data_IF_224472241723
#
_entry.id   IF_224472241723
#
_cell.length_a   1.000
_cell.length_b   1.000
_cell.length_c   1.000
_cell.angle_alpha   90.00
_cell.angle_beta   90.00
_cell.angle_gamma   90.00
#
_symmetry.space_group_name_H-M   'P 1'
#
loop_
_entity.id
_entity.type
_entity.pdbx_description
1 polymer ?
#
# COMPACT_ATOMS: atom_id res chain seq x y z
N UNK A 1 7.22 -18.85 -8.61
CA UNK A 1 5.84 -17.96 -9.14
C UNK A 1 6.07 -16.98 -9.95
N UNK A 2 4.92 -16.70 -10.53
CA UNK A 2 4.97 -15.52 -11.57
C UNK A 2 4.42 -14.37 -10.86
N UNK A 3 4.52 -13.28 -11.90
CA UNK A 3 3.88 -11.63 -11.19
C UNK A 3 2.17 -11.87 -11.24
N UNK A 4 2.04 -12.86 -11.99
CA UNK A 4 0.31 -12.97 -11.94
C UNK A 4 -0.05 -13.73 -10.91
N UNK A 5 0.66 -14.73 -10.23
CA UNK A 5 0.24 -15.50 -8.62
C UNK A 5 1.21 -14.38 -7.70
N UNK A 6 2.12 -14.25 -7.79
CA UNK A 6 2.72 -12.73 -7.17
C UNK A 6 1.64 -11.58 -6.62
N UNK A 7 0.64 -11.20 -7.73
CA UNK A 7 -0.24 -10.00 -7.55
C UNK A 7 -1.94 -10.41 -7.03
N UNK A 8 -1.87 -11.56 -7.53
CA UNK A 8 -3.18 -12.51 -6.43
C UNK A 8 -2.96 -12.36 -5.54
N UNK A 9 -2.09 -13.07 -4.74
CA UNK A 9 -1.77 -13.01 -3.54
C UNK A 9 -1.51 -11.69 -2.82
N UNK A 10 -0.72 -10.80 -3.51
CA UNK A 10 -0.48 -9.08 -2.75
C UNK A 10 -1.99 -8.47 -2.53
N UNK A 11 -3.19 -8.79 -3.35
CA UNK A 11 -4.24 -8.43 -3.72
C UNK A 11 -4.85 -9.04 -2.64
N UNK A 12 -4.92 -10.46 -2.49
CA UNK A 12 -5.20 -11.19 -1.32
C UNK A 12 -5.17 -11.06 0.42
N UNK A 13 -3.90 -10.81 0.33
CA UNK A 13 -3.28 -9.99 1.46
C UNK A 13 -3.71 -8.88 2.02
N UNK A 14 -3.82 -8.09 1.15
CA UNK A 14 -4.52 -6.47 1.17
C UNK A 14 -6.30 -6.58 1.70
N UNK A 15 -6.78 -7.95 1.30
CA UNK A 15 -8.13 -7.92 1.61
C UNK A 15 -8.20 -8.55 2.83
N UNK A 16 -7.60 -9.54 2.91
CA UNK A 16 -7.73 -9.97 4.80
C UNK A 16 -7.05 -8.86 5.65
N UNK A 17 -5.84 -8.32 4.87
CA UNK A 17 -5.72 -7.24 6.14
C UNK A 17 -7.12 -6.40 6.71
N UNK A 18 -8.06 -5.88 5.77
CA UNK A 18 -9.11 -5.25 6.07
C UNK A 18 -10.01 -5.91 6.75
N UNK A 19 -10.32 -7.14 6.22
CA UNK A 19 -11.19 -8.37 6.59
C UNK A 19 -11.15 -8.76 7.84
N UNK A 20 -10.27 -8.56 8.70
CA UNK A 20 -9.51 -8.70 9.86
C UNK A 20 -10.82 -8.47 11.10
N UNK A 21 -11.40 -9.18 11.72
CA UNK A 21 -11.83 -8.41 13.29
C UNK A 21 -11.00 -7.53 14.50
N UNK A 22 -11.62 -6.67 14.33
CA UNK A 22 -10.78 -5.86 15.86
C UNK A 22 -9.25 -5.37 15.06
N UNK A 23 -9.16 -4.45 14.76
CA UNK A 23 -7.89 -3.80 14.10
C UNK A 23 -7.89 -2.10 15.24
N UNK A 24 -7.37 -2.54 16.13
CA UNK A 24 -7.03 -1.46 17.31
C UNK A 24 -6.51 -0.01 16.50
N UNK A 25 -7.86 1.09 16.87
CA UNK A 25 -7.39 2.64 16.40
C UNK A 25 -7.67 2.79 14.62
N UNK A 26 -7.90 1.62 13.80
CA UNK A 26 -8.25 1.77 12.77
C UNK A 26 -9.13 0.93 11.96
N UNK A 27 -9.57 1.47 10.69
CA UNK A 27 -10.81 0.92 10.14
C UNK A 27 -10.48 -0.96 10.11
N UNK A 28 -11.43 -1.85 10.20
CA UNK A 28 -11.51 -3.14 10.09
C UNK A 28 -13.52 -3.52 9.46
N UNK A 29 -13.32 -4.61 9.39
CA UNK A 29 -15.12 -4.90 8.85
C UNK A 29 -15.85 -4.17 9.54
N UNK A 30 -15.89 -3.87 10.93
CA UNK A 30 -16.98 -3.70 12.05
C UNK A 30 -17.00 -2.29 12.47
N UNK A 31 -15.56 -1.62 11.94
CA UNK A 31 -15.60 -0.33 12.39
C UNK A 31 -14.94 0.67 11.36
N UNK A 32 -15.83 1.66 11.02
CA UNK A 32 -15.71 2.78 9.94
C UNK A 32 -15.51 3.95 10.68
N UNK A 33 -14.83 5.00 9.78
CA UNK A 33 -14.47 6.79 9.83
C UNK A 33 -15.69 7.31 9.09
N UNK A 34 -16.03 8.65 9.45
CA UNK A 34 -16.80 9.06 8.82
C UNK A 34 -16.55 9.42 7.59
N UNK A 35 -15.85 9.57 6.89
CA UNK A 35 -14.99 9.29 5.71
C UNK A 35 -14.39 8.57 4.77
N UNK A 36 -13.79 7.45 5.51
CA UNK A 36 -13.34 6.22 5.17
C UNK A 36 -14.15 5.24 5.50
N UNK A 37 -14.42 4.02 4.93
CA UNK A 37 -15.11 2.52 5.28
C UNK A 37 -14.37 1.49 4.52
N UNK A 38 -15.15 0.69 5.19
CA UNK A 38 -14.41 -0.65 4.67
C UNK A 38 -14.51 -1.03 2.84
N UNK A 39 -15.32 -0.41 2.13
CA UNK A 39 -15.75 -0.93 0.67
C UNK A 39 -14.28 0.28 0.26
N UNK A 40 -13.71 1.36 0.95
CA UNK A 40 -13.06 1.89 0.61
C UNK A 40 -11.53 1.15 0.28
N UNK A 41 -11.07 0.32 1.43
CA UNK A 41 -10.09 -0.33 1.09
C UNK A 41 -10.58 -2.30 0.08
N UNK A 42 -11.91 -2.21 0.18
CA UNK A 42 -11.70 -3.05 -0.66
C UNK A 42 -11.94 -2.73 -2.13
N UNK A 43 -12.19 -1.85 -2.78
CA UNK A 43 -11.74 -0.95 -3.55
C UNK A 43 -10.64 -0.76 -4.32
N UNK A 44 -9.48 -0.37 -3.14
CA UNK A 44 -8.01 0.09 -3.34
C UNK A 44 -7.34 -1.22 -3.70
N UNK A 45 -7.54 -2.76 -2.71
CA UNK A 45 -6.98 -3.83 -2.78
C UNK A 45 -6.96 -4.14 -4.73
N UNK A 46 -8.18 -3.99 -5.04
CA UNK A 46 -8.46 -4.11 -6.56
C UNK A 46 -7.57 -3.11 -7.86
N UNK A 47 -8.02 -1.79 -7.15
CA UNK A 47 -7.14 -0.67 -7.69
C UNK A 47 -5.25 -1.28 -8.13
N UNK A 48 -5.09 -1.72 -7.00
CA UNK A 48 -3.50 -1.69 -6.67
C UNK A 48 -2.71 -3.28 -7.55
N UNK A 49 -4.12 -3.78 -7.76
CA UNK A 49 -3.44 -4.93 -8.65
C UNK A 49 -2.28 -4.63 -10.34
N UNK A 50 -2.68 -3.86 -11.25
CA UNK A 50 -2.12 -3.44 -11.79
C UNK A 50 -1.05 -3.29 -11.66
N UNK A 51 -0.28 -2.46 -10.51
CA UNK A 51 1.11 -2.46 -10.29
C UNK A 51 1.85 -3.81 -9.68
N UNK A 52 1.23 -4.48 -9.19
CA UNK A 52 1.71 -5.90 -8.93
C UNK A 52 1.68 -6.37 -9.69
N UNK A 53 1.05 -6.60 -10.86
CA UNK A 53 1.52 -7.56 -12.23
C UNK A 53 2.60 -7.04 -12.79
N UNK A 54 2.85 -5.23 -12.67
CA UNK A 54 4.02 -4.93 -13.00
C UNK A 54 5.22 -4.80 -12.32
N UNK A 55 5.36 -4.96 -11.29
CA UNK A 55 6.14 -4.97 -10.07
C UNK A 55 7.48 -5.15 -10.58
N UNK A 56 7.86 -5.99 -11.58
CA UNK A 56 9.57 -6.29 -11.95
C UNK A 56 9.30 -5.01 -12.77
N UNK A 57 8.76 -4.46 -13.86
CA UNK A 57 9.01 -3.33 -14.72
C UNK A 57 9.60 -2.00 -13.93
N UNK A 58 9.20 -1.96 -12.75
CA UNK A 58 8.95 -0.46 -11.72
C UNK A 58 9.90 -0.69 -10.67
N UNK A 59 10.57 0.48 -10.49
CA UNK A 59 12.11 0.93 -9.24
C UNK A 59 10.50 0.92 -8.22
N UNK A 60 10.97 0.95 -6.81
CA UNK A 60 10.33 0.61 -6.03
C UNK A 60 9.79 1.94 -5.45
N UNK A 61 10.62 2.83 -5.63
CA UNK A 61 9.69 4.31 -5.69
C UNK A 61 8.25 4.56 -6.50
N UNK A 62 8.77 4.21 -7.80
CA UNK A 62 7.55 4.27 -8.83
C UNK A 62 6.19 3.44 -8.37
N UNK A 63 6.97 1.84 -8.05
CA UNK A 63 5.72 0.94 -7.73
C UNK A 63 4.56 1.32 -6.40
N UNK A 64 5.58 2.48 -5.46
CA UNK A 64 5.17 2.87 -4.15
C UNK A 64 4.08 3.93 -5.17
N UNK A 65 4.71 5.13 -5.69
CA UNK A 65 3.75 6.41 -5.97
C UNK A 65 2.49 5.74 -7.05
N UNK A 66 2.85 4.93 -7.96
CA UNK A 66 1.42 4.58 -8.90
C UNK A 66 0.84 3.60 -7.89
N UNK A 67 0.99 2.70 -7.17
CA UNK A 67 0.46 2.12 -6.33
C UNK A 67 -0.87 3.18 -5.10
N UNK A 68 -0.21 3.80 -4.59
CA UNK A 68 -0.82 4.84 -3.80
C UNK A 68 -1.81 5.62 -4.96
N UNK A 69 -0.99 6.70 -5.62
CA UNK A 69 -1.98 7.07 -6.57
C UNK A 69 -3.53 6.24 -7.19
N UNK A 70 -3.46 5.33 -7.43
CA UNK A 70 -4.45 4.22 -7.90
C UNK A 70 -5.29 4.35 -6.73
N UNK A 71 -4.57 4.06 -5.35
CA UNK A 71 -5.63 3.50 -4.49
C UNK A 71 -6.71 4.91 -3.89
N UNK A 72 -5.97 5.56 -3.36
CA UNK A 72 -6.20 7.48 -3.60
C UNK A 72 -7.22 7.66 -4.61
N UNK A 73 -7.87 7.14 -5.38
CA UNK A 73 -8.46 7.87 -6.47
C UNK A 73 -9.88 7.70 -6.09
N UNK A 74 -10.68 7.52 -4.64
CA UNK A 74 -11.85 7.59 -4.48
C UNK A 74 -11.68 8.71 -2.99
N UNK A 75 -13.24 9.19 -2.37
CA UNK A 75 -13.40 9.72 -1.67
C UNK A 75 -12.81 9.34 -0.34
N UNK A 76 -12.57 8.26 0.10
CA UNK A 76 -12.24 6.92 1.19
C UNK A 76 -10.74 7.93 1.57
N UNK A 77 -9.89 8.38 1.06
CA UNK A 77 -8.59 9.28 1.16
C UNK A 77 -7.41 7.95 1.55
N UNK A 78 -6.72 7.72 2.32
CA UNK A 78 -5.73 6.97 2.74
C UNK A 78 -6.58 5.76 3.42
N UNK A 79 -5.76 4.55 2.54
CA UNK A 79 -6.54 3.29 2.94
C UNK A 79 -5.16 2.00 3.48
N UNK A 80 -4.31 2.23 2.53
CA UNK A 80 -3.42 0.95 2.22
C UNK A 80 -1.95 1.63 2.11
N UNK A 81 -1.79 2.87 2.70
CA UNK A 81 -0.65 3.60 2.29
C UNK A 81 0.54 2.42 3.15
N UNK A 82 0.48 3.10 4.00
CA UNK A 82 1.25 1.85 5.51
C UNK A 82 1.11 0.66 4.88
N UNK A 83 0.45 -0.31 4.69
CA UNK A 83 0.27 -1.65 3.55
C UNK A 83 1.40 -2.00 2.71
N UNK A 84 1.09 -1.19 1.67
CA UNK A 84 1.52 -0.93 0.26
C UNK A 84 3.73 -1.15 0.71
N UNK A 85 3.57 0.11 1.39
CA UNK A 85 4.93 0.27 1.63
C UNK A 85 5.68 -0.67 2.58
N UNK A 86 5.16 -1.33 3.13
CA UNK A 86 5.49 -3.28 3.62
C UNK A 86 5.86 -4.21 2.43
N UNK A 87 4.88 -4.43 1.88
CA UNK A 87 3.92 -5.14 0.81
C UNK A 87 4.76 -5.60 -0.72
N UNK A 88 5.19 -4.00 -1.12
CA UNK A 88 5.51 -4.12 -2.25
C UNK A 88 7.66 -4.52 -2.52
N UNK A 89 8.03 -3.92 -1.08
CA UNK A 89 9.29 -4.54 -1.23
C UNK A 89 9.55 -6.34 -1.06
N UNK A 90 8.80 -6.61 -0.35
CA UNK A 90 8.49 -8.02 -0.17
C UNK A 90 7.95 -8.74 -1.59
N UNK A 91 7.22 -8.08 -2.12
CA UNK A 91 5.93 -8.41 -3.74
C UNK A 91 7.99 -9.21 -4.85
N UNK A 92 8.38 -7.45 -4.93
CA UNK A 92 9.60 -7.06 -5.70
C UNK A 92 10.68 -8.33 -5.23
N UNK A 93 11.08 -8.84 -4.03
CA UNK A 93 11.92 -9.02 -3.55
C UNK A 93 11.45 -10.65 -3.28
N UNK A 94 10.07 -10.72 -3.92
CA UNK A 94 9.75 -12.17 -3.64
C UNK A 94 10.35 -13.00 -2.21
N UNK A 95 10.20 -12.01 -0.98
CA UNK A 95 10.13 -12.52 0.07
C UNK A 95 11.27 -11.31 1.08
N UNK A 96 11.52 -11.56 1.60
CA UNK A 96 12.09 -10.98 2.93
C UNK A 96 13.05 -10.91 2.66
N UNK A 97 14.33 -11.46 2.84
CA UNK A 97 15.53 -11.22 2.61
C UNK A 97 15.50 -10.82 1.33
N UNK A 98 14.80 -10.84 -0.28
CA UNK A 98 14.83 -9.95 -1.52
C UNK A 98 14.59 -8.90 -1.22
N UNK A 99 13.50 -8.34 -0.51
CA UNK A 99 12.66 -6.83 0.11
C UNK A 99 13.97 -6.14 0.42
N UNK A 100 15.31 -6.68 1.22
CA UNK A 100 16.29 -6.37 1.91
C UNK A 100 16.75 -5.69 0.99
N UNK A 101 17.69 -6.93 0.07
CA UNK A 101 17.86 -6.00 -1.21
C UNK A 101 17.56 -5.18 -1.99
N UNK A 102 16.31 -5.19 -2.45
CA UNK A 102 15.33 -4.16 -3.15
C UNK A 102 15.82 -2.85 -2.50
N UNK A 103 15.47 -2.80 -1.14
CA UNK A 103 15.49 -1.71 -0.81
C UNK A 103 16.77 -1.12 -0.56
N UNK A 104 17.82 -2.01 -0.47
CA UNK A 104 18.95 -0.84 -0.48
C UNK A 104 19.91 -0.58 -1.80
N UNK A 105 19.15 -1.68 -2.91
CA UNK A 105 19.10 -0.55 -4.59
C UNK A 105 18.56 0.30 -4.80
N UNK A 106 17.12 1.06 -3.84
CA UNK A 106 17.23 1.99 -3.83
C UNK A 106 17.95 3.30 -4.03
N UNK A 107 17.62 4.26 -4.91
CA UNK A 107 17.90 5.68 -5.12
C UNK A 107 17.14 6.91 -4.93
N UNK A 108 17.90 8.33 -4.91
CA UNK A 108 17.26 9.35 -4.63
C UNK A 108 16.03 9.20 -5.40
N UNK A 109 15.87 9.22 -6.43
CA UNK A 109 15.02 9.24 -7.52
C UNK A 109 13.77 8.71 -6.68
N UNK A 110 13.76 7.05 -6.06
CA UNK A 110 13.09 6.07 -5.66
C UNK A 110 12.53 7.28 -3.89
N UNK A 111 13.13 7.62 -3.86
CA UNK A 111 13.03 8.79 -2.33
C UNK A 111 12.09 9.34 -2.71
N UNK A 112 12.06 9.98 -4.00
CA UNK A 112 11.44 11.51 -4.27
C UNK A 112 9.93 10.97 -4.70
N UNK A 113 10.15 9.91 -5.56
CA UNK A 113 8.75 9.12 -5.53
C UNK A 113 7.82 8.75 -4.53
N UNK A 114 8.66 8.30 -3.13
CA UNK A 114 7.82 7.93 -2.17
C UNK A 114 7.39 8.73 -1.68
N UNK A 115 8.20 10.14 -1.24
CA UNK A 115 7.49 11.76 -0.86
C UNK A 115 6.37 12.29 -1.50
N UNK A 116 6.24 11.81 -3.13
CA UNK A 116 5.14 12.29 -3.57
C UNK A 116 3.96 11.51 -3.51
N UNK A 117 4.42 10.58 -3.56
CA UNK A 117 3.21 8.92 -3.08
C UNK A 117 2.42 9.55 -1.58
N UNK A 118 3.23 9.87 -0.46
CA UNK A 118 3.05 10.78 0.78
C UNK A 118 2.03 11.71 0.56
N UNK A 119 2.78 12.64 0.00
CA UNK A 119 2.04 13.90 -0.60
C UNK A 119 0.72 13.98 -1.01
N UNK A 120 0.61 12.61 -1.65
CA UNK A 120 -1.22 12.20 -2.23
C UNK A 120 -1.94 11.97 -1.06
N UNK A 121 -1.71 11.26 -0.14
CA UNK A 121 -2.57 10.61 1.55
C UNK A 121 -3.01 11.42 2.05
N UNK A 122 -3.93 11.84 2.55
CA UNK A 122 -4.25 12.58 3.97
C UNK A 122 -3.83 11.68 5.06
N UNK A 123 -2.56 11.55 5.22
CA UNK A 123 -2.14 10.95 6.69
C UNK A 123 -2.55 11.42 8.03
N UNK A 124 -3.66 11.06 8.52
CA UNK A 124 -3.92 11.48 9.64
C UNK A 124 -2.94 11.41 10.86
N UNK A 125 -2.32 12.07 11.32
CA UNK A 125 -1.68 12.23 12.91
C UNK A 125 -2.56 13.02 13.75
N UNK A 126 -1.87 11.95 14.90
CA UNK A 126 -2.60 12.39 15.96
C UNK A 126 -2.02 13.84 16.80
N UNK A 127 -2.97 14.96 16.74
CA UNK A 127 -2.45 15.73 17.37
C UNK A 127 -1.25 15.52 18.44
N UNK A 128 -1.52 14.50 19.38
CA UNK A 128 -0.99 14.19 20.99
C UNK A 128 0.77 14.15 20.57
N UNK A 129 0.80 13.50 19.11
CA UNK A 129 2.27 13.90 18.81
C UNK A 129 3.31 14.79 18.26
N UNK A 130 2.25 16.18 18.52
CA UNK A 130 3.61 17.55 18.65
C UNK A 130 3.55 17.58 19.88
N UNK A 131 3.05 17.20 21.13
CA UNK A 131 3.40 18.09 22.29
C UNK A 131 4.63 17.11 23.01
#
# INVERSE_FOLDING_TARGET
>A
MSAADAAELASFAMLLEVSAKQKPGNIDREHDFEDTVFEHFLSSAVRARPVFERIDELSLGEAIYEAVKRTNSHSGGNTHFGALILLLPILKGRGIEGAKEEIRKTTVEDAVRFYQAFGLTSVRVSEESEM
#
